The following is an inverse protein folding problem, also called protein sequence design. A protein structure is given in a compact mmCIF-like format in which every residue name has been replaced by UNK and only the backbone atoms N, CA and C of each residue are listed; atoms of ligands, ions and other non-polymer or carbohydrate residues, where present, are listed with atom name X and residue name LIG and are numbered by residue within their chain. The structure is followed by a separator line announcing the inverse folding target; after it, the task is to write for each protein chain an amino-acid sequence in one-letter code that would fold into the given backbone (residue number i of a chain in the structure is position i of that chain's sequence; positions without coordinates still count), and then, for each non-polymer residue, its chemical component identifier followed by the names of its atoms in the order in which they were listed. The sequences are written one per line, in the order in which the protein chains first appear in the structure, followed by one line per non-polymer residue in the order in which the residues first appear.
data_IF_406103180427
#
_entry.id   IF_406103180427
#
_cell.length_a   1.000
_cell.length_b   1.000
_cell.length_c   1.000
_cell.angle_alpha   90.00
_cell.angle_beta   90.00
_cell.angle_gamma   90.00
#
_symmetry.space_group_name_H-M   'P 1'
#
loop_
_entity.id
_entity.type
_entity.pdbx_description
1 polymer ?
#
# COMPACT_ATOMS: atom_id res chain seq x y z
N UNK A 1 -13.76 -10.40 -13.79
CA UNK A 1 -12.99 -8.91 -14.44
C UNK A 1 -12.01 -9.51 -15.04
N UNK A 2 -11.28 -8.52 -15.84
CA UNK A 2 -9.71 -8.64 -16.50
C UNK A 2 -9.28 -7.92 -16.11
N UNK A 3 -7.55 -8.00 -15.62
CA UNK A 3 -6.59 -7.26 -14.75
C UNK A 3 -6.49 -6.59 -15.27
N UNK A 4 -6.93 -5.56 -16.79
CA UNK A 4 -7.02 -4.35 -16.74
C UNK A 4 -8.56 -3.45 -16.09
N UNK A 5 -9.42 -4.14 -16.15
CA UNK A 5 -10.30 -3.57 -15.75
C UNK A 5 -10.09 -3.08 -13.52
N UNK A 6 -9.30 -4.52 -13.26
CA UNK A 6 -8.67 -3.76 -12.19
C UNK A 6 -8.32 -2.81 -11.93
N UNK A 7 -7.00 -2.62 -12.76
CA UNK A 7 -6.19 -1.49 -12.94
C UNK A 7 -7.02 0.05 -12.80
N UNK A 8 -7.56 -0.03 -13.88
CA UNK A 8 -8.68 0.87 -14.22
C UNK A 8 -9.59 1.88 -13.26
N UNK A 9 -10.41 0.77 -12.30
CA UNK A 9 -11.53 0.76 -11.26
C UNK A 9 -10.72 1.40 -9.82
N UNK A 10 -9.13 1.22 -10.12
CA UNK A 10 -8.96 1.72 -8.70
C UNK A 10 -8.09 3.12 -9.13
N UNK A 11 -8.07 3.27 -10.56
CA UNK A 11 -7.49 4.67 -10.63
C UNK A 11 -8.32 5.38 -10.86
N UNK A 12 -9.50 5.06 -11.40
CA UNK A 12 -11.08 5.82 -11.50
C UNK A 12 -11.00 6.24 -9.95
N UNK A 13 -11.18 5.37 -9.34
CA UNK A 13 -11.84 5.62 -8.26
C UNK A 13 -10.73 6.34 -7.37
N UNK A 14 -9.76 6.26 -7.39
CA UNK A 14 -8.90 7.23 -6.19
C UNK A 14 -8.97 8.46 -6.82
N UNK A 15 -9.10 8.75 -8.54
CA UNK A 15 -9.52 10.12 -9.43
C UNK A 15 -10.35 10.83 -8.71
N UNK A 16 -11.23 9.66 -8.80
CA UNK A 16 -13.09 10.29 -7.82
C UNK A 16 -12.24 11.05 -6.47
N UNK A 17 -11.29 9.99 -5.72
CA UNK A 17 -11.51 10.84 -4.43
C UNK A 17 -10.06 12.36 -4.85
N UNK A 18 -9.80 12.71 -5.63
CA UNK A 18 -9.33 13.96 -6.02
C UNK A 18 -7.74 13.21 -5.73
N UNK A 19 -7.21 12.28 -6.09
CA UNK A 19 -5.77 11.41 -6.32
C UNK A 19 -5.28 12.28 -7.95
N UNK A 20 -4.15 12.69 -7.94
CA UNK A 20 -3.84 12.99 -9.41
C UNK A 20 -2.71 11.55 -9.61
N UNK A 21 -3.62 11.32 -10.78
CA UNK A 21 -2.84 9.62 -11.37
C UNK A 21 -1.70 10.14 -12.09
N UNK A 22 -0.56 9.91 -11.74
CA UNK A 22 0.58 9.45 -11.99
C UNK A 22 1.16 8.42 -13.45
N UNK A 23 1.83 8.23 -13.96
CA UNK A 23 2.35 7.21 -14.69
C UNK A 23 3.18 6.53 -13.83
N UNK A 24 3.36 4.96 -14.08
CA UNK A 24 4.64 4.22 -13.67
C UNK A 24 5.67 4.69 -13.93
N UNK A 25 6.82 5.20 -12.72
CA UNK A 25 7.87 5.34 -13.62
C UNK A 25 9.03 4.37 -13.63
N UNK A 26 10.30 3.98 -14.09
CA UNK A 26 11.00 2.83 -14.35
C UNK A 26 11.49 1.82 -13.60
N UNK A 27 11.62 1.11 -14.00
CA UNK A 27 12.24 -0.29 -13.48
C UNK A 27 13.69 -0.01 -12.74
N UNK A 28 14.22 1.23 -13.00
CA UNK A 28 15.50 1.70 -13.01
C UNK A 28 15.38 2.42 -12.29
N UNK A 29 15.82 2.87 -11.20
CA UNK A 29 15.85 4.31 -10.33
C UNK A 29 17.27 5.47 -11.12
N UNK A 30 16.98 6.42 -11.62
CA UNK A 30 17.86 7.49 -12.00
C UNK A 30 18.65 8.08 -10.81
N UNK A 31 17.90 8.48 -9.65
CA UNK A 31 18.38 9.14 -8.64
C UNK A 31 18.59 8.41 -7.22
N UNK A 32 18.12 7.07 -7.14
CA UNK A 32 18.73 6.59 -6.14
C UNK A 32 19.35 5.13 -6.33
N UNK A 33 20.87 5.87 -6.01
CA UNK A 33 21.91 4.38 -6.00
C UNK A 33 21.59 3.33 -5.45
N UNK A 34 21.09 3.52 -4.25
CA UNK A 34 20.72 2.45 -3.46
C UNK A 34 19.78 1.30 -3.47
N UNK A 35 19.04 1.80 -4.49
CA UNK A 35 18.14 0.81 -5.04
C UNK A 35 18.43 0.78 -6.05
N UNK A 36 18.42 -1.20 -6.44
CA UNK A 36 18.93 -1.67 -7.55
C UNK A 36 17.69 -1.42 -8.64
N UNK A 37 16.42 -1.94 -8.30
CA UNK A 37 15.23 -1.96 -9.15
C UNK A 37 13.82 -1.26 -8.38
N UNK A 38 13.06 -0.95 -9.30
CA UNK A 38 11.82 0.06 -8.39
C UNK A 38 10.75 -1.29 -7.62
N UNK A 39 10.97 -1.46 -6.76
CA UNK A 39 10.38 -2.27 -5.69
C UNK A 39 8.53 -2.43 -5.21
N UNK A 40 8.50 -1.00 -4.87
CA UNK A 40 7.22 -0.18 -4.39
C UNK A 40 6.76 0.78 -5.34
N UNK A 41 5.24 1.08 -5.41
CA UNK A 41 4.82 2.03 -6.16
C UNK A 41 5.05 3.70 -5.49
N UNK A 42 5.70 3.39 -4.21
CA UNK A 42 6.04 4.18 -3.18
C UNK A 42 7.78 5.42 -3.71
N UNK A 43 8.43 4.40 -4.12
CA UNK A 43 10.14 4.75 -4.85
C UNK A 43 9.61 6.33 -5.57
N UNK A 44 9.26 6.18 -5.95
CA UNK A 44 8.97 7.15 -7.45
C UNK A 44 8.71 8.88 -6.63
N UNK A 45 8.00 8.51 -5.44
CA UNK A 45 6.73 9.57 -4.28
C UNK A 45 7.95 10.07 -3.21
N UNK A 46 8.92 9.38 -3.15
CA UNK A 46 10.53 9.55 -2.16
C UNK A 46 10.34 11.12 -2.19
N UNK A 47 10.29 12.14 -2.59
CA UNK A 47 10.88 13.45 -2.76
C UNK A 47 9.69 14.44 -1.95
N UNK A 48 8.53 13.58 -2.48
CA UNK A 48 6.64 14.38 -1.30
C UNK A 48 7.30 13.72 -0.17
N UNK A 49 7.24 12.58 0.29
CA UNK A 49 7.36 11.70 1.71
C UNK A 49 8.45 12.83 2.92
N UNK A 50 9.74 13.27 2.19
CA UNK A 50 10.48 13.75 2.45
C UNK A 50 10.82 15.49 2.10
N UNK A 51 9.04 15.87 2.04
CA UNK A 51 8.60 17.37 1.67
C UNK A 51 9.79 18.04 0.88
N UNK A 52 10.26 17.16 -0.11
CA UNK A 52 11.11 17.85 -1.16
C UNK A 52 10.38 18.66 -2.46
N UNK A 53 9.17 17.85 -2.37
CA UNK A 53 8.48 18.08 -3.19
C UNK A 53 6.72 18.15 -2.88
N UNK A 54 6.27 19.50 -3.03
CA UNK A 54 4.85 20.02 -2.17
C UNK A 54 3.83 20.33 -3.13
N UNK A 55 3.69 20.35 -4.17
CA UNK A 55 2.79 20.66 -5.46
C UNK A 55 2.23 19.21 -5.90
N UNK A 56 1.78 18.95 -5.06
CA UNK A 56 0.73 17.91 -5.08
C UNK A 56 0.86 17.03 -3.41
N UNK A 57 -0.69 16.59 -3.26
CA UNK A 57 -1.39 16.47 -1.88
C UNK A 57 -1.26 14.98 -1.86
N UNK A 58 -2.30 14.74 -2.79
CA UNK A 58 -2.83 13.22 -3.60
C UNK A 58 -2.05 12.56 -4.35
N UNK A 59 -1.69 11.22 -4.62
CA UNK A 59 -1.38 10.76 -5.50
C UNK A 59 -1.80 9.01 -6.04
N UNK A 60 -2.10 8.60 -6.50
CA UNK A 60 -2.25 7.77 -7.07
C UNK A 60 -1.84 6.65 -8.19
N UNK A 61 -1.20 5.50 -8.61
CA UNK A 61 -0.46 5.47 -9.73
C UNK A 61 -0.56 3.56 -9.58
N UNK A 62 -0.50 2.69 -10.93
CA UNK A 62 -0.08 1.59 -11.12
C UNK A 62 1.64 1.22 -11.33
N UNK A 63 1.67 1.02 -10.34
CA UNK A 63 3.84 0.81 -10.66
C UNK A 63 3.97 -0.24 -11.29
N UNK A 64 4.76 -0.58 -11.95
CA UNK A 64 5.42 -1.77 -12.44
C UNK A 64 6.77 -1.82 -11.58
N UNK A 65 6.59 -2.93 -10.87
CA UNK A 65 7.54 -3.47 -9.60
C UNK A 65 8.38 -4.23 -9.82
N UNK A 66 9.82 -4.82 -9.95
CA UNK A 66 10.86 -5.72 -9.65
C UNK A 66 11.56 -5.93 -8.31
N UNK A 67 11.24 -7.22 -7.41
CA UNK A 67 11.08 -7.45 -6.10
C UNK A 67 12.71 -8.90 -6.77
N UNK A 68 13.65 -8.87 -6.46
CA UNK A 68 14.34 -9.93 -6.18
C UNK A 68 14.58 -10.90 -5.54
N UNK A 69 14.28 -10.10 -3.84
CA UNK A 69 13.96 -10.82 -2.65
C UNK A 69 12.98 -12.32 -2.51
N UNK A 70 12.16 -12.01 -3.92
CA UNK A 70 11.65 -13.49 -3.84
C UNK A 70 11.73 -14.39 -4.60
N UNK A 71 12.66 -14.07 -5.39
CA UNK A 71 12.90 -14.85 -6.56
C UNK A 71 12.84 -16.63 -6.60
N UNK A 72 13.38 -17.14 -4.87
CA UNK A 72 13.58 -18.35 -4.55
C UNK A 72 11.75 -18.69 -4.48
N UNK A 73 11.08 -18.07 -4.50
CA UNK A 73 10.10 -18.08 -3.76
C UNK A 73 9.18 -18.37 -5.75
N UNK A 74 9.52 -17.63 -6.15
CA UNK A 74 8.38 -17.93 -7.85
C UNK A 74 8.64 -19.38 -8.18
N UNK A 75 7.38 -19.51 -8.47
CA UNK A 75 7.01 -20.72 -9.20
C UNK A 75 6.78 -21.84 -8.13
N UNK A 76 7.03 -21.96 -6.80
CA UNK A 76 6.83 -22.69 -5.42
C UNK A 76 5.98 -21.92 -4.73
N UNK A 77 5.09 -20.78 -5.09
CA UNK A 77 3.61 -20.57 -3.82
C UNK A 77 2.63 -19.74 -5.15
N UNK A 78 2.12 -19.47 -5.07
CA UNK A 78 0.93 -19.12 -5.98
C UNK A 78 1.01 -17.44 -6.03
N UNK A 79 1.66 -16.68 -5.53
CA UNK A 79 1.27 -15.37 -4.77
C UNK A 79 2.80 -14.68 -5.31
N UNK A 80 3.54 -15.67 -4.93
CA UNK A 80 5.60 -14.51 -5.70
C UNK A 80 5.47 -14.38 -6.53
N UNK A 81 5.87 -13.27 -7.28
CA UNK A 81 6.46 -13.00 -8.58
C UNK A 81 7.63 -11.86 -9.06
N UNK A 82 8.07 -12.09 -9.45
CA UNK A 82 10.05 -11.04 -10.12
C UNK A 82 9.15 -9.78 -10.04
N UNK A 83 8.11 -9.96 -11.41
CA UNK A 83 7.37 -8.81 -11.75
C UNK A 83 5.89 -8.22 -11.62
N UNK A 84 5.69 -7.60 -11.29
CA UNK A 84 4.63 -7.76 -10.68
C UNK A 84 3.68 -5.68 -10.90
N UNK A 85 2.64 -5.50 -11.23
CA UNK A 85 1.97 -3.85 -10.70
C UNK A 85 1.47 -4.01 -9.51
N UNK A 86 2.07 -3.05 -8.61
CA UNK A 86 1.55 -2.32 -7.24
C UNK A 86 0.53 -1.41 -7.63
N UNK A 87 -0.77 -1.06 -7.39
CA UNK A 87 -1.63 -0.41 -7.50
C UNK A 87 -1.84 0.31 -6.09
N UNK A 88 -1.23 1.31 -5.71
CA UNK A 88 -1.24 2.74 -4.50
C UNK A 88 -2.16 4.02 -4.90
N UNK A 89 -2.25 4.55 -3.57
CA UNK A 89 -2.40 5.77 -3.44
C UNK A 89 -2.05 6.02 -2.52
N UNK A 90 -1.32 7.99 -2.41
CA UNK A 90 -0.32 7.81 -1.84
C UNK A 90 -0.95 9.64 -0.92
N UNK A 91 -0.87 10.16 0.39
CA UNK A 91 -1.46 11.32 0.70
C UNK A 91 0.04 11.81 1.31
N UNK A 92 0.20 13.11 0.85
CA UNK A 92 1.32 14.09 0.92
C UNK A 92 1.12 15.14 2.24
N UNK A 93 0.48 15.08 3.58
CA UNK A 93 0.25 15.40 4.45
C UNK A 93 -1.17 16.28 4.44
N UNK A 94 -2.43 15.21 3.74
CA UNK A 94 -3.65 15.62 3.82
C UNK A 94 -4.47 14.67 4.83
N UNK A 95 -4.81 13.44 3.81
CA UNK A 95 -5.80 12.37 4.89
C UNK A 95 -4.46 11.60 5.56
N UNK A 96 -5.02 10.92 6.26
CA UNK A 96 -4.11 9.64 7.45
C UNK A 96 -4.84 8.98 7.18
N UNK A 97 -5.58 7.62 8.45
CA UNK A 97 -5.09 6.70 8.55
C UNK A 97 -6.78 6.33 8.11
N UNK A 98 -7.86 7.21 8.84
CA UNK A 98 -9.26 6.89 8.62
C UNK A 98 -9.57 7.17 7.35
N UNK A 99 -9.46 8.20 6.54
CA UNK A 99 -9.46 8.03 5.10
C UNK A 99 -8.88 6.64 4.17
N UNK A 100 -7.74 6.51 4.80
CA UNK A 100 -7.14 5.41 4.23
C UNK A 100 -7.81 4.05 3.86
N UNK A 101 -8.46 3.96 5.56
CA UNK A 101 -8.90 2.84 5.37
C UNK A 101 -10.47 2.58 4.80
N UNK A 102 -11.19 3.93 5.11
CA UNK A 102 -12.24 4.11 4.72
C UNK A 102 -12.23 3.75 2.94
N UNK A 103 -11.36 4.38 2.28
CA UNK A 103 -11.83 4.46 0.68
C UNK A 103 -11.28 2.67 0.31
N UNK A 104 -9.93 2.23 1.21
CA UNK A 104 -9.08 1.06 1.15
C UNK A 104 -10.89 0.12 1.03
N UNK A 105 -11.14 0.05 2.22
CA UNK A 105 -12.64 -0.55 2.11
C UNK A 105 -13.84 -0.55 1.61
N UNK A 106 -14.21 0.60 0.90
CA UNK A 106 -14.85 1.12 0.51
C UNK A 106 -14.64 0.68 -1.53
N UNK A 107 -13.38 0.23 -1.74
CA UNK A 107 -13.13 -0.27 -2.76
C UNK A 107 -13.04 -1.42 -3.05
N UNK A 108 -12.51 -2.09 -2.22
CA UNK A 108 -12.51 -3.54 -1.93
C UNK A 108 -14.52 -4.25 -1.87
N UNK A 109 -15.12 -3.41 -1.12
CA UNK A 109 -16.66 -4.26 -0.98
C UNK A 109 -17.49 -3.54 -1.54
N UNK A 110 -17.54 -2.09 -2.01
CA UNK A 110 -17.87 -1.39 -3.08
C UNK A 110 -17.67 -1.80 -4.80
N UNK A 111 -16.33 -1.29 -5.10
CA UNK A 111 -15.73 -1.41 -6.27
C UNK A 111 -15.82 -2.96 -7.46
N UNK A 112 -14.74 -3.38 -6.03
CA UNK A 112 -14.85 -5.39 -6.40
C UNK A 112 -15.63 -6.13 -5.87
N UNK A 113 -16.53 -5.57 -5.39
CA UNK A 113 -17.74 -6.16 -4.72
C UNK A 113 -16.74 -7.59 -3.65
N UNK A 114 -16.12 -7.40 -2.94
CA UNK A 114 -15.46 -9.22 -2.23
C UNK A 114 -16.30 -8.92 -1.76
N UNK A 115 -16.85 -10.09 -1.07
CA UNK A 115 -17.65 -10.37 0.29
C UNK A 115 -17.38 -9.89 1.14
N UNK A 116 -17.84 -8.82 2.16
CA UNK A 116 -16.96 -8.66 3.39
C UNK A 116 -16.83 -9.98 4.74
N UNK A 117 -17.18 -10.79 4.62
CA UNK A 117 -17.51 -11.85 5.16
C UNK A 117 -16.01 -12.81 5.12
N UNK A 118 -15.38 -12.63 3.23
CA UNK A 118 -13.77 -13.26 2.91
C UNK A 118 -12.81 -12.50 3.42
N UNK A 119 -13.07 -11.26 3.93
CA UNK A 119 -11.90 -9.92 4.35
C UNK A 119 -11.60 -10.56 5.73
N UNK A 120 -9.94 -10.05 5.94
CA UNK A 120 -9.60 -10.25 7.38
C UNK A 120 -8.98 -8.83 7.38
N UNK A 121 -8.47 -7.87 8.30
CA UNK A 121 -7.57 -7.02 8.33
C UNK A 121 -6.57 -7.32 9.32
N UNK A 122 -5.41 -6.87 9.62
CA UNK A 122 -4.75 -6.87 10.88
C UNK A 122 -3.99 -4.96 11.16
N UNK A 123 -3.70 -5.06 12.22
CA UNK A 123 -3.69 -3.76 12.71
C UNK A 123 -1.94 -3.97 13.73
N UNK A 124 -1.34 -2.92 13.67
CA UNK A 124 -0.19 -3.25 14.27
C UNK A 124 -0.47 -3.18 15.60
N UNK A 125 -0.09 -3.81 17.14
CA UNK A 125 -0.42 -4.47 18.46
C UNK A 125 -0.40 -2.77 19.16
N UNK A 126 0.31 -1.63 18.67
CA UNK A 126 0.72 -0.53 19.62
C UNK A 126 -0.54 0.53 18.78
N UNK A 127 -1.32 0.55 17.58
CA UNK A 127 -1.76 1.49 16.86
C UNK A 127 -3.51 1.29 17.12
N UNK A 128 -3.74 1.89 18.08
CA UNK A 128 -4.91 1.73 18.76
C UNK A 128 -5.57 2.72 17.74
N UNK A 129 -5.60 3.69 17.12
CA UNK A 129 -6.20 4.59 15.92
C UNK A 129 -6.78 3.74 14.59
N UNK A 130 -5.96 3.19 14.26
CA UNK A 130 -6.33 2.36 13.42
C UNK A 130 -7.35 1.30 13.55
N UNK A 131 -7.19 0.86 14.87
CA UNK A 131 -8.52 -0.66 15.39
C UNK A 131 -9.66 0.14 15.62
N UNK A 132 -9.24 1.54 15.94
CA UNK A 132 -10.82 2.65 16.66
C UNK A 132 -11.16 2.73 15.23
N UNK A 133 -10.56 2.56 13.68
CA UNK A 133 -10.93 3.06 12.73
C UNK A 133 -11.78 1.65 11.99
N UNK A 134 -11.24 0.93 12.17
CA UNK A 134 -11.73 -0.47 11.64
C UNK A 134 -13.36 -1.04 12.51
N UNK A 135 -12.85 -0.48 14.04
CA UNK A 135 -13.91 -0.61 14.64
C UNK A 135 -15.40 0.20 14.82
N UNK A 136 -14.87 1.27 14.80
CA UNK A 136 -15.87 2.38 14.83
C UNK A 136 -16.69 3.09 13.67
N UNK A 137 -15.44 3.11 12.41
CA UNK A 137 -15.96 3.64 11.38
C UNK A 137 -16.57 2.58 10.32
N UNK A 138 -15.88 1.94 10.17
CA UNK A 138 -15.88 0.63 9.52
C UNK A 138 -16.78 -0.13 9.92
N UNK A 139 -16.98 -0.47 11.20
CA UNK A 139 -17.83 -1.56 12.00
C UNK A 139 -17.43 -3.09 11.53
N UNK A 140 -15.98 -3.00 11.43
CA UNK A 140 -15.85 -4.24 10.77
C UNK A 140 -15.24 -5.46 12.60
N UNK A 141 -16.12 -6.91 12.23
CA UNK A 141 -15.80 -7.54 13.27
C UNK A 141 -15.04 -7.76 13.41
N UNK A 142 -15.03 -7.73 15.16
CA UNK A 142 -13.37 -7.82 15.91
C UNK A 142 -12.94 -9.20 15.91
N UNK A 143 -13.53 -10.07 15.77
CA UNK A 143 -13.08 -11.70 15.80
C UNK A 143 -11.92 -11.78 14.38
N UNK A 144 -11.97 -10.52 13.46
CA UNK A 144 -11.65 -10.83 11.91
C UNK A 144 -10.93 -9.62 12.14
N UNK A 145 -10.28 -9.29 13.42
CA UNK A 145 -9.12 -8.53 13.25
C UNK A 145 -7.82 -9.22 14.46
N UNK A 146 -7.35 -10.14 13.60
CA UNK A 146 -6.08 -10.86 14.59
C UNK A 146 -5.39 -9.86 15.62
N UNK A 147 -5.26 -9.95 16.73
CA UNK A 147 -4.65 -9.56 17.45
C UNK A 147 -3.27 -9.26 17.51
N UNK A 148 -2.39 -8.83 18.02
CA UNK A 148 -0.84 -8.08 17.83
C UNK A 148 -0.55 -8.67 16.88
N UNK A 149 0.01 -8.05 15.60
CA UNK A 149 1.06 -8.38 14.77
C UNK A 149 1.88 -7.36 15.03
N UNK A 150 3.72 -8.24 15.26
CA UNK A 150 4.30 -7.71 15.80
C UNK A 150 5.15 -6.83 14.12
N UNK A 151 6.25 -6.08 14.32
CA UNK A 151 6.96 -5.44 13.78
C UNK A 151 7.87 -6.90 12.74
N UNK A 152 8.81 -7.99 13.50
CA UNK A 152 8.87 -9.09 13.12
C UNK A 152 8.08 -10.05 12.26
N UNK A 153 6.55 -9.98 12.77
CA UNK A 153 5.78 -10.96 11.99
C UNK A 153 4.90 -9.89 10.69
N UNK A 154 5.37 -8.35 10.57
CA UNK A 154 4.92 -7.56 9.58
C UNK A 154 6.20 -8.10 8.35
N UNK A 155 6.96 -8.07 8.78
CA UNK A 155 8.62 -8.08 8.46
C UNK A 155 8.33 -9.60 7.50
N UNK A 156 8.28 -10.71 8.60
CA UNK A 156 7.84 -12.01 8.32
C UNK A 156 6.99 -12.38 6.88
N UNK A 157 6.35 -11.80 6.83
CA UNK A 157 5.15 -11.54 5.95
C UNK A 157 5.54 -11.10 4.45
N UNK A 158 6.39 -10.98 4.34
CA UNK A 158 6.68 -10.54 3.06
C UNK A 158 6.01 -9.26 2.04
N UNK A 159 5.16 -8.92 3.01
CA UNK A 159 3.78 -8.07 2.44
C UNK A 159 4.54 -6.57 3.15
N UNK A 160 5.28 -6.28 3.46
CA UNK A 160 5.68 -5.46 4.39
C UNK A 160 7.41 -4.64 3.81
N UNK A 161 7.58 -3.39 3.55
CA UNK A 161 8.93 -2.90 3.00
C UNK A 161 10.03 -3.19 4.39
N UNK A 162 11.21 -3.49 4.33
CA UNK A 162 12.28 -3.36 5.29
C UNK A 162 12.73 -2.01 4.77
N UNK A 163 12.47 -1.05 6.15
CA UNK A 163 13.48 -0.29 5.63
C UNK A 163 14.62 0.08 5.86
N UNK A 164 15.46 0.29 4.68
CA UNK A 164 16.87 0.53 5.13
C UNK A 164 17.52 1.24 6.32
N UNK A 165 16.91 2.38 6.72
CA UNK A 165 17.52 3.46 7.48
C UNK A 165 16.03 3.23 8.90
N UNK A 166 16.75 3.69 9.78
CA UNK A 166 15.84 3.40 11.23
C UNK A 166 14.78 5.56 11.20
N UNK A 167 15.18 5.99 10.58
CA UNK A 167 13.98 6.88 10.35
C UNK A 167 13.31 6.60 9.44
N UNK A 168 13.15 6.29 8.19
CA UNK A 168 12.14 5.54 7.49
C UNK A 168 11.60 4.43 7.92
N UNK A 169 11.96 3.68 8.88
CA UNK A 169 11.21 2.51 10.00
C UNK A 169 10.26 3.78 10.43
N UNK A 170 10.72 4.82 11.49
CA UNK A 170 9.11 5.70 12.10
C UNK A 170 8.34 6.23 11.74
N UNK A 171 8.65 6.39 9.91
CA UNK A 171 7.58 7.12 9.05
C UNK A 171 7.08 6.16 8.55
N UNK A 172 7.45 4.92 7.92
CA UNK A 172 6.30 3.78 7.67
C UNK A 172 5.52 3.22 8.09
N UNK A 173 6.38 3.54 9.56
CA UNK A 173 5.19 3.11 10.57
C UNK A 173 3.64 3.80 11.08
N UNK A 174 3.72 5.07 10.23
CA UNK A 174 2.80 5.63 10.62
C UNK A 174 2.08 6.17 9.44
N UNK A 175 1.74 4.80 8.36
CA UNK A 175 1.51 4.94 7.29
C UNK A 175 0.19 3.63 6.93
#
# INVERSE_FOLDING_TARGET
MKTDDVRAKFLDFFRSKAHKVFPSDSLVPKDDPTVLFTSAGMNQFKPYFLGMRKDVSRACSCQKCLRTDDLEKVGKTPAHHTFFEMLGNFSFGDYFKQEAIVWAWEFVTEVLKIPPEKIWVSVYKDDKEAYEVWKDKVKFPEDRIPRPVTVEDLLKSGIWFSPSTTEEKNRVSQF
#
